data_IF_904701587796
#
_entry.id   IF_904701587796
#
_cell.length_a   1.000
_cell.length_b   1.000
_cell.length_c   1.000
_cell.angle_alpha   90.00
_cell.angle_beta   90.00
_cell.angle_gamma   90.00
#
_symmetry.space_group_name_H-M   'P 1'
#
loop_
_entity.id
_entity.type
_entity.pdbx_description
1 polymer ?
#
# COMPACT_ATOMS: atom_id res chain seq x y z
N UNK A 1 -4.26 -19.92 25.00
CA UNK A 1 -4.96 -20.38 23.42
C UNK A 1 -3.94 -20.23 22.74
N UNK A 2 -3.60 -21.38 21.68
CA UNK A 2 -2.95 -21.51 20.52
C UNK A 2 -3.28 -20.87 18.98
N UNK A 3 -2.73 -19.49 18.77
CA UNK A 3 -3.29 -19.07 17.67
C UNK A 3 -2.64 -20.63 16.31
N UNK A 4 -3.75 -20.41 15.72
CA UNK A 4 -3.20 -21.56 14.35
C UNK A 4 -2.86 -20.85 13.53
N UNK A 5 -1.98 -21.20 11.98
CA UNK A 5 -1.30 -19.99 11.37
C UNK A 5 -3.07 -20.62 9.77
N UNK A 6 -3.31 -19.74 9.35
CA UNK A 6 -4.52 -19.76 8.62
C UNK A 6 -3.69 -19.23 7.03
N UNK A 7 -3.97 -19.62 5.76
CA UNK A 7 -3.84 -18.65 4.33
C UNK A 7 -5.18 -19.34 3.78
N UNK A 8 -5.88 -18.21 3.59
CA UNK A 8 -6.79 -17.88 2.69
C UNK A 8 -6.84 -17.40 0.97
N UNK A 9 -6.64 -18.41 0.04
CA UNK A 9 -7.13 -17.83 -0.95
C UNK A 9 -8.13 -17.45 -1.53
N UNK A 10 -8.05 -15.61 -2.07
CA UNK A 10 -9.14 -14.77 -2.32
C UNK A 10 -9.41 -14.15 -3.59
N UNK A 11 -10.72 -14.20 -3.81
CA UNK A 11 -10.78 -13.33 -4.99
C UNK A 11 -10.42 -12.07 -5.05
N UNK A 12 -10.86 -11.02 -6.12
CA UNK A 12 -10.35 -9.89 -6.13
C UNK A 12 -11.67 -9.01 -5.13
N UNK A 13 -12.61 -9.24 -5.43
CA UNK A 13 -13.50 -8.34 -4.63
C UNK A 13 -13.09 -8.40 -3.32
N UNK A 14 -13.38 -9.94 -2.40
CA UNK A 14 -12.95 -9.88 -1.28
C UNK A 14 -11.23 -9.04 -0.63
N UNK A 15 -10.38 -9.54 -1.65
CA UNK A 15 -9.15 -8.43 -1.74
C UNK A 15 -8.76 -7.61 -1.11
N UNK A 16 -9.49 -6.59 -2.26
CA UNK A 16 -10.44 -5.28 -2.02
C UNK A 16 -10.78 -4.65 -0.95
N UNK A 17 -12.20 -5.60 -0.91
CA UNK A 17 -12.20 -5.31 0.64
C UNK A 17 -11.32 -5.25 2.48
N UNK A 18 -10.54 -6.65 2.23
CA UNK A 18 -9.56 -6.77 3.18
C UNK A 18 -8.43 -5.39 2.88
N UNK A 19 -7.92 -4.79 1.73
CA UNK A 19 -7.18 -3.89 2.10
C UNK A 19 -7.52 -2.85 2.19
N UNK A 20 -8.93 -2.47 1.83
CA UNK A 20 -9.91 -0.98 2.27
C UNK A 20 -9.78 -0.41 3.57
N UNK A 21 -9.72 -1.17 4.53
CA UNK A 21 -9.36 -0.90 5.72
C UNK A 21 -8.11 -0.81 6.39
N UNK A 22 -7.27 -1.12 5.46
CA UNK A 22 -5.91 -1.23 6.59
C UNK A 22 -5.03 0.03 5.58
N UNK A 23 -4.36 0.28 6.34
CA UNK A 23 -3.46 1.77 5.96
C UNK A 23 -2.52 1.63 6.23
N UNK A 24 -1.58 0.65 6.81
CA UNK A 24 0.35 0.19 7.46
C UNK A 24 0.13 -0.81 6.42
N UNK A 25 1.30 -0.72 5.79
CA UNK A 25 2.24 -1.59 4.65
C UNK A 25 3.64 -1.42 4.71
N UNK A 26 3.75 -2.26 4.24
CA UNK A 26 5.81 -2.53 3.42
C UNK A 26 5.50 -2.25 2.10
N UNK A 27 6.31 -1.03 1.64
CA UNK A 27 6.52 -0.91 0.01
C UNK A 27 7.92 -1.50 -0.26
N UNK A 28 8.01 -2.76 -1.12
CA UNK A 28 9.12 -2.99 -1.81
C UNK A 28 9.43 -2.44 -2.98
N UNK A 29 10.37 -2.34 -3.14
CA UNK A 29 10.37 -1.34 -4.67
C UNK A 29 12.35 -1.94 -5.16
N UNK A 30 12.90 -1.92 -6.34
CA UNK A 30 13.61 -2.40 -6.34
C UNK A 30 15.32 -1.44 -6.88
N UNK A 31 16.19 -1.38 -6.30
CA UNK A 31 17.53 -0.50 -6.72
C UNK A 31 17.63 -0.90 -7.72
N UNK A 32 18.99 0.08 -8.06
CA UNK A 32 19.39 -0.03 -9.40
C UNK A 32 20.32 -1.37 -9.65
N UNK A 33 20.70 -1.77 -8.56
CA UNK A 33 21.55 -3.01 -8.57
C UNK A 33 20.57 -4.50 -8.72
N UNK A 34 19.26 -3.86 -9.00
CA UNK A 34 18.65 -5.28 -8.35
C UNK A 34 17.79 -6.06 -7.38
N UNK A 35 18.06 -5.07 -6.26
CA UNK A 35 18.14 -5.57 -4.61
C UNK A 35 16.89 -5.37 -3.95
N UNK A 36 16.15 -5.64 -3.10
CA UNK A 36 14.82 -4.97 -3.28
C UNK A 36 15.09 -4.23 -1.57
N UNK A 37 14.38 -2.85 -2.16
CA UNK A 37 14.68 -1.57 -0.66
C UNK A 37 13.07 -1.63 0.00
N UNK A 38 12.85 -1.76 1.01
CA UNK A 38 11.63 -1.80 2.05
C UNK A 38 11.38 -0.53 2.34
N UNK A 39 10.27 0.07 2.45
CA UNK A 39 9.62 1.18 3.09
C UNK A 39 8.62 1.05 3.73
N UNK A 40 7.98 1.59 4.99
CA UNK A 40 6.89 1.98 5.74
C UNK A 40 6.38 2.81 5.33
N UNK A 41 5.22 2.33 4.92
CA UNK A 41 4.11 3.48 4.72
C UNK A 41 2.48 3.53 5.11
N UNK A 42 2.43 4.59 5.51
CA UNK A 42 1.03 4.70 5.07
C UNK A 42 0.19 4.54 3.93
N UNK A 43 -1.07 3.80 3.30
CA UNK A 43 -1.36 3.72 2.30
C UNK A 43 -3.03 3.37 2.19
N UNK A 44 -3.74 3.52 1.65
CA UNK A 44 -5.05 3.55 0.96
C UNK A 44 -5.52 3.59 -0.38
N UNK A 45 -6.67 2.93 -0.44
CA UNK A 45 -6.65 1.88 -1.76
C UNK A 45 -7.63 3.18 -2.47
N UNK A 46 -7.44 3.20 -3.66
CA UNK A 46 -8.06 4.11 -4.74
C UNK A 46 -9.50 4.10 -4.66
N UNK A 47 -10.47 4.29 -4.37
CA UNK A 47 -11.70 4.47 -4.54
C UNK A 47 -12.66 3.50 -5.83
N UNK A 48 -12.04 3.59 -6.95
CA UNK A 48 -11.63 2.82 -7.48
C UNK A 48 -11.46 1.47 -7.81
N UNK A 49 -10.65 1.14 -6.58
CA UNK A 49 -10.41 -0.01 -6.06
C UNK A 49 -9.15 -0.82 -7.45
N UNK A 50 -8.27 -0.19 -8.12
CA UNK A 50 -7.53 -1.13 -8.75
C UNK A 50 -6.15 -0.85 -8.53
N UNK A 51 -6.12 1.00 -7.47
CA UNK A 51 -4.47 0.58 -7.38
C UNK A 51 -4.53 1.01 -5.61
N UNK A 52 -3.07 0.82 -5.15
CA UNK A 52 -2.60 1.65 -3.90
C UNK A 52 -2.40 2.52 -3.92
N UNK A 53 -2.86 3.75 -3.02
CA UNK A 53 -1.79 5.21 -3.27
C UNK A 53 -1.40 5.54 -2.27
N UNK A 54 0.01 6.01 -2.00
CA UNK A 54 1.12 6.58 -1.33
C UNK A 54 1.61 7.88 -1.91
N UNK A 55 1.44 8.67 -0.49
CA UNK A 55 2.34 10.03 -0.66
C UNK A 55 3.40 10.09 -0.20
N UNK A 56 4.51 10.74 -1.01
CA UNK A 56 5.85 10.45 -0.80
C UNK A 56 6.45 11.94 -1.64
N UNK A 57 7.75 11.89 -1.45
CA UNK A 57 8.36 13.22 -2.29
C UNK A 57 9.51 12.75 -3.26
N UNK A 58 10.04 13.59 -4.41
CA UNK A 58 10.33 12.81 -5.32
C UNK A 58 11.80 12.10 -5.11
N UNK A 59 12.27 12.79 -4.04
CA UNK A 59 14.11 12.55 -4.01
C UNK A 59 14.34 11.01 -2.65
N UNK A 60 12.93 10.79 -2.56
CA UNK A 60 12.76 9.37 -1.59
C UNK A 60 13.31 8.34 -2.50
N UNK A 61 13.90 6.90 -1.76
CA UNK A 61 14.48 5.91 -2.63
C UNK A 61 13.10 5.21 -3.49
N UNK A 62 12.30 5.01 -2.92
CA UNK A 62 11.19 4.40 -3.21
C UNK A 62 10.73 5.29 -4.63
N UNK A 63 10.49 6.47 -4.48
CA UNK A 63 10.16 7.36 -5.87
C UNK A 63 11.17 7.38 -7.17
N UNK A 64 12.62 7.42 -6.52
CA UNK A 64 13.50 6.82 -7.71
C UNK A 64 13.40 5.47 -8.29
N UNK A 65 13.68 4.79 -6.83
CA UNK A 65 13.36 3.16 -8.06
C UNK A 65 12.09 3.05 -8.87
N UNK A 66 11.06 3.61 -8.10
CA UNK A 66 9.56 3.21 -9.23
C UNK A 66 9.95 3.94 -10.35
N UNK A 67 10.66 5.03 -10.76
CA UNK A 67 10.83 5.71 -11.67
C UNK A 67 11.55 5.04 -13.12
N UNK A 68 12.62 3.66 -12.32
CA UNK A 68 13.42 3.00 -12.78
C UNK A 68 12.79 1.89 -13.30
N UNK A 69 12.34 1.26 -12.46
CA UNK A 69 11.67 0.30 -12.73
C UNK A 69 10.09 -0.11 -12.02
N UNK A 70 9.46 -0.37 -12.98
CA UNK A 70 7.84 -0.42 -12.17
C UNK A 70 7.45 -1.31 -11.05
N UNK A 71 8.20 -2.46 -11.29
CA UNK A 71 8.01 -3.53 -10.04
C UNK A 71 8.09 -2.64 -8.90
N UNK A 72 6.88 -3.35 -7.99
CA UNK A 72 6.02 -2.74 -6.68
C UNK A 72 5.84 -4.58 -5.94
N UNK A 73 5.79 -4.23 -4.77
CA UNK A 73 5.48 -5.44 -3.71
C UNK A 73 4.69 -4.66 -2.88
N UNK A 74 3.80 -4.59 -2.24
CA UNK A 74 3.21 -4.31 -1.24
C UNK A 74 2.92 -5.12 -0.36
N UNK A 75 3.14 -5.01 1.38
CA UNK A 75 2.37 -6.40 2.40
C UNK A 75 1.51 -5.39 3.36
N UNK A 76 -0.20 -5.53 3.00
CA UNK A 76 -0.65 -4.94 3.38
C UNK A 76 -0.69 -5.68 5.13
N UNK A 77 -0.92 -5.00 5.95
CA UNK A 77 -0.91 -5.24 7.35
C UNK A 77 -2.00 -4.52 7.79
N UNK A 78 -2.57 -5.30 9.17
CA UNK A 78 -3.21 -5.37 10.33
C UNK A 78 -2.67 -4.59 11.13
N UNK A 79 -3.52 -3.55 11.72
CA UNK A 79 -3.12 -2.67 12.75
C UNK A 79 -2.53 -3.84 14.07
N UNK A 80 -2.72 -4.88 14.58
CA UNK A 80 -2.38 -5.81 15.16
C UNK A 80 -1.29 -6.33 14.85
N UNK A 81 0.05 -6.39 15.22
CA UNK A 81 0.99 -7.45 14.69
C UNK A 81 0.97 -8.40 14.08
N UNK A 82 0.19 -9.38 15.04
CA UNK A 82 0.10 -10.90 14.89
C UNK A 82 -1.11 -11.36 13.61
N UNK A 83 -2.06 -9.96 13.16
CA UNK A 83 -3.12 -9.93 12.73
C UNK A 83 -2.93 -10.86 11.33
N UNK A 84 -4.13 -10.84 10.38
CA UNK A 84 -3.83 -11.26 8.80
C UNK A 84 -3.43 -10.12 8.48
N UNK A 85 -2.27 -10.59 7.05
CA UNK A 85 -2.01 -9.77 5.99
C UNK A 85 -1.60 -10.34 4.52
N UNK A 86 -1.60 -9.51 3.38
CA UNK A 86 -1.67 -10.03 1.77
C UNK A 86 -0.47 -9.24 1.39
N UNK A 87 0.23 -10.10 0.58
CA UNK A 87 1.65 -9.45 -0.56
C UNK A 87 0.83 -9.02 -1.81
N UNK A 88 0.47 -8.26 -2.10
CA UNK A 88 0.27 -7.72 -3.65
C UNK A 88 1.40 -7.82 -4.13
N UNK A 89 1.46 -8.08 -5.65
CA UNK A 89 1.86 -7.71 -6.66
C UNK A 89 1.60 -6.55 -7.63
N UNK A 90 2.39 -5.30 -7.74
CA UNK A 90 2.22 -4.49 -7.97
C UNK A 90 2.67 -3.38 -9.48
N UNK A 91 2.26 -2.56 -10.35
CA UNK A 91 2.75 -2.04 -11.07
C UNK A 91 2.96 -0.39 -10.68
N UNK A 92 3.99 0.12 -10.43
CA UNK A 92 4.04 1.48 -10.04
C UNK A 92 3.75 2.61 -10.63
N UNK A 93 3.56 3.16 -10.35
CA UNK A 93 3.81 4.57 -11.35
C UNK A 93 3.73 5.78 -10.23
N UNK A 94 4.96 6.95 -10.54
CA UNK A 94 4.79 7.83 -10.07
C UNK A 94 4.54 9.45 -10.49
N UNK A 95 3.27 10.01 -10.15
CA UNK A 95 2.46 11.06 -10.60
C UNK A 95 3.23 12.27 -10.08
N UNK A 96 3.90 13.13 -10.63
CA UNK A 96 4.26 14.50 -10.20
C UNK A 96 3.24 15.57 -10.35
N UNK A 97 3.52 16.67 -9.45
CA UNK A 97 2.55 17.95 -9.61
C UNK A 97 2.60 18.20 -10.67
N UNK A 98 1.64 18.94 -11.32
CA UNK A 98 -0.11 18.86 -10.84
C UNK A 98 -0.63 18.06 -11.11
N UNK A 99 -0.53 17.37 -11.89
CA UNK A 99 -1.41 15.90 -12.14
C UNK A 99 -1.76 14.69 -10.34
N UNK A 100 -0.57 15.20 -9.81
CA UNK A 100 -0.51 14.03 -8.42
C UNK A 100 -2.07 15.03 -7.46
N UNK A 101 -2.44 16.14 -8.10
CA UNK A 101 -2.94 16.72 -6.53
C UNK A 101 -4.55 16.10 -6.15
N UNK A 102 -5.44 15.50 -7.43
CA UNK A 102 -6.85 15.13 -7.16
C UNK A 102 -6.44 13.44 -6.43
N UNK A 103 -5.20 12.50 -6.99
CA UNK A 103 -4.56 11.13 -6.22
C UNK A 103 -4.61 11.83 -4.76
N UNK A 104 -3.60 12.61 -4.53
CA UNK A 104 -3.29 13.13 -3.07
C UNK A 104 -4.46 13.62 -2.28
N UNK A 105 -5.27 14.58 -2.85
CA UNK A 105 -6.97 14.47 -2.02
C UNK A 105 -7.53 13.31 -2.03
N UNK A 106 -7.65 12.12 -2.94
CA UNK A 106 -8.01 10.68 -2.65
C UNK A 106 -7.65 9.87 -1.79
N UNK A 107 -5.90 10.42 -1.56
CA UNK A 107 -5.24 9.54 -0.88
C UNK A 107 -5.90 9.96 0.85
N UNK A 108 -5.54 11.39 1.22
CA UNK A 108 -5.64 11.82 2.54
C UNK A 108 -7.30 11.47 2.54
N UNK A 109 -8.64 11.65 1.63
CA UNK A 109 -9.70 11.34 2.15
C UNK A 109 -9.80 9.82 2.38
N UNK A 110 -9.06 8.71 1.89
CA UNK A 110 -9.67 7.13 1.88
C UNK A 110 -9.32 6.94 3.99
N UNK A 111 -8.05 7.62 3.83
CA UNK A 111 -7.09 7.08 4.90
C UNK A 111 -7.72 7.97 6.12
N UNK A 112 -7.65 9.58 6.36
CA UNK A 112 -8.51 10.39 7.26
C UNK A 112 -9.78 11.18 7.23
N UNK A 113 -10.42 11.20 6.19
CA UNK A 113 -11.66 11.59 5.89
C UNK A 113 -11.55 12.91 5.06
N UNK A 114 -12.52 13.96 5.53
CA UNK A 114 -13.04 15.12 4.56
C UNK A 114 -11.93 16.09 5.62
N UNK A 115 -11.04 16.80 4.76
CA UNK A 115 -10.27 17.86 5.51
C UNK A 115 -11.05 19.04 5.41
N UNK A 116 -10.83 19.86 6.50
CA UNK A 116 -11.55 21.20 6.56
C UNK A 116 -11.65 22.37 5.80
N UNK A 117 -10.40 21.89 4.97
CA UNK A 117 -10.05 23.10 3.87
C UNK A 117 -8.81 22.39 2.93
N UNK A 118 -9.76 21.70 1.65
CA UNK A 118 -8.76 21.19 0.48
C UNK A 118 -7.79 21.77 -0.14
N UNK A 119 -8.59 23.51 -0.29
CA UNK A 119 -7.83 24.71 -0.98
C UNK A 119 -6.17 24.73 -0.35
N UNK A 120 -6.35 24.53 1.27
CA UNK A 120 -4.84 24.49 2.06
C UNK A 120 -4.00 23.11 1.92
N UNK A 121 -5.19 22.40 1.79
CA UNK A 121 -4.17 21.08 1.60
C UNK A 121 -3.58 21.24 0.30
N UNK A 122 -3.96 21.14 -0.88
CA UNK A 122 -3.54 21.45 -2.13
C UNK A 122 -2.23 22.30 -2.25
N UNK A 123 -2.27 23.38 -1.50
CA UNK A 123 -1.11 24.23 -1.42
C UNK A 123 -0.31 23.96 -0.69
N UNK A 124 -0.18 23.09 0.59
CA UNK A 124 0.65 22.53 1.37
C UNK A 124 1.65 21.24 0.67
N UNK A 125 0.45 20.40 -0.30
CA UNK A 125 0.88 19.67 -1.40
C UNK A 125 1.89 20.15 -2.15
N UNK A 126 1.52 21.71 -3.04
CA UNK A 126 2.25 22.00 -3.66
C UNK A 126 3.48 22.50 -3.05
N UNK A 127 3.47 23.19 -2.00
CA UNK A 127 4.68 23.65 -1.46
C UNK A 127 6.16 22.85 -0.86
N UNK A 128 5.22 21.51 -0.79
CA UNK A 128 6.04 20.25 -0.36
C UNK A 128 6.76 19.56 -1.18
N UNK A 129 6.06 19.42 -2.61
CA UNK A 129 6.48 19.28 -3.94
C UNK A 129 6.43 17.33 -3.88
N UNK A 130 5.03 17.15 -3.40
CA UNK A 130 4.89 16.30 -2.77
C UNK A 130 4.65 15.00 -4.33
N UNK A 131 4.55 13.75 -4.61
CA UNK A 131 4.41 12.94 -5.26
C UNK A 131 3.22 12.01 -5.24
N UNK A 132 2.69 11.51 -5.61
CA UNK A 132 1.64 10.78 -5.81
C UNK A 132 2.11 9.32 -6.31
N UNK A 133 2.66 8.12 -5.07
CA UNK A 133 2.90 6.32 -6.01
C UNK A 133 1.39 5.96 -6.37
N UNK A 134 1.05 5.68 -7.33
CA UNK A 134 0.34 4.61 -7.56
C UNK A 134 0.45 3.20 -7.93
N UNK A 135 0.23 2.14 -7.53
CA UNK A 135 0.29 1.10 -7.18
C UNK A 135 -0.93 -0.06 -7.62
N UNK A 136 -0.68 -0.28 -9.01
CA UNK A 136 -1.71 -0.64 -9.49
C UNK A 136 -1.50 -2.59 -9.12
N UNK A 137 -2.83 -3.02 -8.65
CA UNK A 137 -2.71 -4.20 -8.37
C UNK A 137 -2.68 -5.21 -9.27
N UNK A 138 -1.86 -6.19 -9.90
CA UNK A 138 -1.42 -6.66 -10.90
C UNK A 138 -2.17 -8.53 -10.65
N UNK A 139 -1.36 -8.63 -9.20
CA UNK A 139 -1.91 -10.24 -8.35
C UNK A 139 -1.47 -10.23 -6.71
N UNK A 140 -1.96 -11.06 -6.34
CA UNK A 140 -1.85 -11.34 -5.18
C UNK A 140 -1.78 -12.79 -4.38
N UNK A 141 -0.99 -12.91 -3.17
CA UNK A 141 -0.86 -14.06 -2.70
C UNK A 141 -1.97 -14.39 -1.92
N UNK A 142 -2.14 -15.08 -0.58
CA UNK A 142 -3.22 -15.53 -0.01
C UNK A 142 -3.46 -14.87 0.83
N UNK A 143 -4.37 -14.14 1.92
CA UNK A 143 -4.47 -13.64 2.71
C UNK A 143 -4.15 -14.82 3.82
N UNK A 144 -3.12 -14.39 4.64
CA UNK A 144 -2.42 -15.30 5.99
C UNK A 144 -2.54 -14.33 7.03
N UNK A 145 -2.31 -15.53 8.02
CA UNK A 145 -1.70 -15.36 9.39
C UNK A 145 -0.92 -15.98 10.09
N UNK A 146 0.13 -15.36 10.48
CA UNK A 146 0.81 -16.66 11.47
C UNK A 146 0.58 -17.30 12.29
N UNK A 147 1.42 -18.29 12.88
CA UNK A 147 0.67 -18.97 13.92
C UNK A 147 0.98 -20.83 13.80
N UNK A 148 0.86 -21.27 14.53
CA UNK A 148 1.27 -22.88 14.79
C UNK A 148 0.48 -23.67 13.58
N UNK A 149 1.24 -25.01 13.03
CA UNK A 149 0.62 -25.78 11.79
C UNK A 149 -1.19 -26.22 12.80
N UNK A 150 -1.66 -26.24 11.78
CA UNK A 150 -3.17 -26.80 11.90
C UNK A 150 -3.41 -28.03 12.55
N UNK A 151 -2.08 -29.07 12.54
CA UNK A 151 -1.86 -30.41 12.59
C UNK A 151 -1.31 -30.42 14.43
N UNK A 152 -0.88 -29.31 14.60
CA UNK A 152 -0.79 -29.15 16.02
C UNK A 152 -2.36 -27.88 17.10
N UNK A 153 -2.76 -28.17 16.50
CA UNK A 153 -4.59 -27.83 17.48
C UNK A 153 -5.09 -28.95 18.36
N UNK A 154 -4.75 -30.38 17.54
CA UNK A 154 -5.72 -30.99 17.86
C UNK A 154 -4.76 -31.87 19.34
N UNK A 155 -3.94 -31.41 19.65
CA UNK A 155 -2.92 -31.98 20.76
C UNK A 155 -2.97 -30.98 21.98
#
# INVERSE_FOLDING_TARGET
>A
MVSIATDRVVERAELLEFVRERHHGVLLTLRRDGRPQASLVTMGLDPQGDAVLVSSYPDRAKSLNLRRNSQAWVVVMSDAWNGEWVQLECRGEVVDLPDALDGLVEYFRVISGEHSDWDEYCEAMTRQDKVLLRLHIESWGPISKGGFPARLAEE
#
